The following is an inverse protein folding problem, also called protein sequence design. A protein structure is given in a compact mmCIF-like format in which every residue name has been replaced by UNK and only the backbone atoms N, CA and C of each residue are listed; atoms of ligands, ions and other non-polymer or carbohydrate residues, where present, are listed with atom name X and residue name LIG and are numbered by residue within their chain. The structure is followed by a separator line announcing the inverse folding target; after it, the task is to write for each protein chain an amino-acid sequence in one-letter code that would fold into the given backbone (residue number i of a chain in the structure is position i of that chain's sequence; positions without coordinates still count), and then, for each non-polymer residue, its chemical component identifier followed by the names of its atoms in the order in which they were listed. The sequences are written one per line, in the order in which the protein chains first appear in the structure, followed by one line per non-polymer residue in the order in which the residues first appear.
data_IF_483745215504
#
_entry.id   IF_483745215504
#
_cell.length_a   1.000
_cell.length_b   1.000
_cell.length_c   1.000
_cell.angle_alpha   90.00
_cell.angle_beta   90.00
_cell.angle_gamma   90.00
#
_symmetry.space_group_name_H-M   'P 1'
#
loop_
_entity.id
_entity.type
_entity.pdbx_description
1 polymer ?
#
# COMPACT_ATOMS: atom_id res chain seq x y z
N UNK A 1 -8.93 -8.86 -13.55
CA UNK A 1 -9.68 -7.57 -13.24
C UNK A 1 -10.22 -6.69 -14.16
N UNK A 2 -12.11 -6.16 -14.20
CA UNK A 2 -12.41 -5.68 -15.30
C UNK A 2 -12.30 -3.93 -14.67
N UNK A 3 -11.74 -3.55 -15.69
CA UNK A 3 -12.10 -2.33 -15.42
C UNK A 3 -13.60 -1.77 -15.62
N UNK A 4 -14.25 -1.44 -14.49
CA UNK A 4 -15.38 -0.44 -15.02
C UNK A 4 -15.31 0.99 -14.12
N UNK A 5 -15.92 2.03 -14.35
CA UNK A 5 -16.04 3.13 -14.27
C UNK A 5 -15.57 3.64 -12.63
N UNK A 6 -15.75 2.82 -11.26
CA UNK A 6 -15.93 2.98 -10.46
C UNK A 6 -14.67 2.32 -10.07
N UNK A 7 -14.02 1.53 -10.46
CA UNK A 7 -12.98 0.70 -9.58
C UNK A 7 -11.71 2.35 -10.33
N UNK A 8 -11.76 2.78 -11.67
CA UNK A 8 -10.65 3.54 -12.03
C UNK A 8 -10.97 5.16 -11.03
N UNK A 9 -12.33 5.30 -10.72
CA UNK A 9 -12.84 6.36 -10.21
C UNK A 9 -12.01 6.27 -8.43
N UNK A 10 -11.86 4.79 -7.45
CA UNK A 10 -11.00 4.76 -6.55
C UNK A 10 -9.49 4.82 -7.30
N UNK A 11 -9.05 4.23 -8.16
CA UNK A 11 -8.04 4.30 -8.33
C UNK A 11 -7.41 5.78 -8.31
N UNK A 12 -7.86 6.74 -9.04
CA UNK A 12 -8.18 7.91 -9.01
C UNK A 12 -7.90 9.01 -7.65
N UNK A 13 -8.30 8.47 -6.74
CA UNK A 13 -8.87 9.13 -5.49
C UNK A 13 -7.42 8.55 -4.72
N UNK A 14 -7.28 7.00 -4.74
CA UNK A 14 -6.06 6.83 -3.96
C UNK A 14 -4.77 7.02 -4.55
N UNK A 15 -4.47 7.03 -5.63
CA UNK A 15 -3.23 7.58 -6.65
C UNK A 15 -3.31 9.30 -6.05
N UNK A 16 -4.32 10.19 -5.94
CA UNK A 16 -4.59 11.56 -5.37
C UNK A 16 -3.82 11.69 -3.92
N UNK A 17 -4.22 10.53 -3.30
CA UNK A 17 -3.88 10.50 -1.86
C UNK A 17 -2.31 10.51 -1.67
N UNK A 18 -1.91 9.46 -2.03
CA UNK A 18 -0.75 8.75 -2.24
C UNK A 18 0.38 10.21 -2.94
N UNK A 19 -0.25 11.07 -3.74
CA UNK A 19 0.94 11.83 -4.44
C UNK A 19 0.91 13.00 -3.21
N UNK A 20 -0.12 13.07 -2.44
CA UNK A 20 0.63 14.50 -1.46
C UNK A 20 1.91 14.41 -0.34
N UNK A 21 1.99 14.97 0.24
CA UNK A 21 2.97 14.41 1.51
C UNK A 21 2.81 14.23 2.59
N UNK A 22 3.01 13.28 2.79
CA UNK A 22 2.77 12.21 4.55
C UNK A 22 1.39 11.81 3.73
N UNK A 23 0.90 11.30 2.77
CA UNK A 23 -0.49 11.06 2.81
C UNK A 23 -1.00 9.42 3.13
N UNK A 24 -2.23 9.22 3.54
CA UNK A 24 -2.26 7.89 4.71
C UNK A 24 -3.85 8.23 3.49
N UNK A 25 -4.30 6.57 3.39
CA UNK A 25 -5.88 6.28 3.65
C UNK A 25 -5.92 5.54 4.13
N UNK A 26 -7.24 5.05 4.79
CA UNK A 26 -8.09 4.16 5.52
C UNK A 26 -9.05 3.40 4.33
N UNK A 27 -8.96 2.77 4.03
CA UNK A 27 -10.18 2.07 2.80
C UNK A 27 -11.04 0.81 3.17
N UNK A 28 -12.40 1.68 3.50
CA UNK A 28 -13.56 0.59 3.90
C UNK A 28 -14.46 0.57 2.84
N UNK A 29 -14.92 -1.00 3.10
CA UNK A 29 -15.55 -1.47 2.22
C UNK A 29 -15.33 -3.28 2.48
N UNK A 30 -16.84 -3.84 1.59
CA UNK A 30 -17.16 -4.81 1.90
C UNK A 30 -15.79 -5.92 0.96
N UNK A 31 -15.90 -7.24 1.81
CA UNK A 31 -15.04 -7.96 1.49
C UNK A 31 -15.16 -8.66 -0.17
N UNK A 32 -13.49 -8.51 -1.01
CA UNK A 32 -13.47 -9.15 -2.62
C UNK A 32 -13.71 -7.81 -3.33
N UNK A 33 -14.23 -6.63 -2.56
CA UNK A 33 -14.14 -4.91 -4.12
C UNK A 33 -12.60 -4.83 -4.03
N UNK A 34 -11.63 -6.00 -4.22
CA UNK A 34 -10.55 -5.42 -4.85
C UNK A 34 -9.84 -3.97 -4.18
N UNK A 35 -10.03 -3.96 -2.93
CA UNK A 35 -9.02 -2.59 -2.28
C UNK A 35 -7.22 -3.23 -2.61
N UNK A 36 -7.27 -4.27 -2.25
CA UNK A 36 -5.45 -4.54 -1.98
C UNK A 36 -5.29 -3.95 -3.41
N UNK A 37 -5.92 -4.81 -4.41
CA UNK A 37 -5.20 -5.11 -5.50
C UNK A 37 -5.63 -3.40 -6.29
N UNK A 38 -6.53 -2.63 -6.29
CA UNK A 38 -6.50 -1.40 -6.28
C UNK A 38 -5.57 -0.41 -5.96
N UNK A 39 -5.03 0.16 -4.69
CA UNK A 39 -4.05 0.22 -4.24
C UNK A 39 -2.65 -0.03 -4.39
N UNK A 40 -2.67 -1.50 -4.99
CA UNK A 40 -1.10 -1.90 -5.23
C UNK A 40 -1.03 -1.56 -6.94
N UNK A 41 -2.63 -1.40 -7.53
CA UNK A 41 -2.21 -0.85 -9.11
C UNK A 41 -2.02 0.89 -8.97
N UNK A 42 -2.87 2.15 -8.23
CA UNK A 42 -2.23 3.71 -7.66
C UNK A 42 -0.95 3.34 -7.39
N UNK A 43 -0.39 2.49 -6.72
CA UNK A 43 1.25 2.52 -6.00
C UNK A 43 2.35 2.50 -7.19
N UNK A 44 1.70 1.98 -7.69
CA UNK A 44 2.54 1.44 -9.48
C UNK A 44 2.41 2.57 -10.53
N UNK A 45 1.28 3.55 -10.54
CA UNK A 45 1.05 3.85 -11.45
C UNK A 45 1.96 5.85 -10.36
N UNK A 46 1.96 5.25 -9.47
CA UNK A 46 2.75 6.72 -8.73
C UNK A 46 4.24 6.08 -8.84
N UNK A 47 4.63 5.13 -8.75
CA UNK A 47 6.04 4.52 -9.13
C UNK A 47 6.35 4.57 -7.62
N UNK A 48 5.83 4.63 -6.70
CA UNK A 48 5.85 4.60 -5.66
C UNK A 48 5.87 2.35 -5.76
N UNK A 49 7.14 2.04 -4.22
CA UNK A 49 7.17 0.69 -4.17
C UNK A 49 6.04 0.69 -2.83
N UNK A 50 5.30 -0.74 -3.55
CA UNK A 50 4.46 -1.03 -2.57
C UNK A 50 5.02 -2.32 -1.44
N UNK A 51 4.84 -2.07 -0.40
CA UNK A 51 5.24 -3.02 0.93
C UNK A 51 3.62 -3.49 1.27
N UNK A 52 3.93 -4.64 1.96
CA UNK A 52 2.59 -5.61 2.70
C UNK A 52 3.18 -5.84 3.60
N UNK A 53 3.09 -6.46 4.96
CA UNK A 53 3.28 -7.40 5.84
C UNK A 53 2.49 -8.54 5.00
N UNK A 54 3.26 -9.42 5.31
CA UNK A 54 2.85 -11.10 5.41
C UNK A 54 2.80 -11.77 6.70
N UNK A 55 1.58 -11.94 7.68
CA UNK A 55 1.71 -12.89 8.60
C UNK A 55 2.17 -14.20 8.40
N UNK A 56 2.85 -14.83 9.24
CA UNK A 56 3.28 -16.06 9.11
C UNK A 56 2.78 -16.45 10.84
N UNK A 57 3.68 -17.98 10.50
CA UNK A 57 3.03 -18.64 12.03
C UNK A 57 4.37 -17.98 12.65
N UNK A 58 4.22 -17.73 13.92
CA UNK A 58 5.09 -17.27 14.39
C UNK A 58 5.46 -15.81 14.11
N UNK A 59 5.02 -15.18 13.36
CA UNK A 59 4.64 -13.44 13.64
C UNK A 59 5.11 -12.87 14.92
N UNK A 60 6.22 -12.36 15.42
CA UNK A 60 5.94 -11.24 16.71
C UNK A 60 6.47 -9.99 16.25
N UNK A 61 6.85 -9.18 17.44
CA UNK A 61 7.33 -8.15 17.78
C UNK A 61 8.43 -7.97 16.82
N UNK A 62 9.53 -8.64 16.75
CA UNK A 62 10.92 -8.35 16.60
C UNK A 62 10.61 -8.96 15.00
N UNK A 63 9.66 -9.71 14.28
CA UNK A 63 9.44 -10.28 13.00
C UNK A 63 9.25 -8.21 12.43
N UNK A 64 8.22 -7.79 12.95
CA UNK A 64 7.57 -6.76 12.59
C UNK A 64 8.28 -5.99 12.88
N UNK A 65 9.18 -5.62 13.65
CA UNK A 65 10.52 -4.59 13.17
C UNK A 65 11.79 -5.13 12.43
N UNK A 66 11.67 -6.12 12.26
CA UNK A 66 12.66 -6.01 11.16
C UNK A 66 12.04 -6.24 9.87
N UNK A 67 10.53 -5.93 9.42
CA UNK A 67 10.28 -5.82 8.48
C UNK A 67 9.98 -3.75 8.25
N UNK A 68 9.82 -3.18 9.05
CA UNK A 68 9.63 -2.24 9.81
C UNK A 68 11.59 -1.60 9.33
N UNK A 69 12.24 -2.03 9.64
CA UNK A 69 13.99 -1.67 9.29
C UNK A 69 13.92 -1.53 7.74
N UNK A 70 13.65 -2.56 7.19
CA UNK A 70 13.30 -3.09 5.29
C UNK A 70 12.36 -1.54 4.91
N UNK A 71 11.44 -1.53 5.48
CA UNK A 71 10.70 -0.46 4.97
C UNK A 71 11.48 1.35 5.03
N UNK A 72 11.85 1.46 6.03
CA UNK A 72 12.56 2.45 6.24
C UNK A 72 13.78 2.44 5.58
N UNK A 73 14.33 1.56 5.44
CA UNK A 73 15.88 1.45 4.76
C UNK A 73 15.69 2.02 3.24
N UNK A 74 14.51 0.91 2.58
CA UNK A 74 13.64 1.70 1.06
C UNK A 74 13.50 3.37 1.29
N UNK A 75 12.48 3.53 1.93
CA UNK A 75 11.79 4.85 2.03
C UNK A 75 12.82 5.72 2.29
N UNK A 76 13.86 5.54 3.83
CA UNK A 76 14.92 7.24 3.95
C UNK A 76 16.29 6.60 3.51
N UNK A 77 16.79 5.39 3.42
CA UNK A 77 18.41 5.52 2.56
C UNK A 77 18.56 5.10 1.30
N UNK A 78 17.23 4.71 0.42
CA UNK A 78 17.51 4.57 -1.13
C UNK A 78 16.26 5.65 -1.63
N UNK A 79 16.10 6.64 -1.02
CA UNK A 79 14.85 7.59 -1.22
C UNK A 79 14.37 7.36 -2.02
N UNK A 80 13.36 5.72 -2.04
CA UNK A 80 12.54 5.05 -3.38
C UNK A 80 10.97 5.97 -2.18
N UNK A 81 10.12 6.45 -2.99
CA UNK A 81 8.82 6.94 -2.85
C UNK A 81 8.12 5.17 -2.26
N UNK A 82 7.68 5.06 -1.19
CA UNK A 82 6.93 4.17 -0.76
C UNK A 82 6.12 4.09 0.01
N UNK A 83 4.68 3.10 -0.34
CA UNK A 83 3.49 2.89 0.36
C UNK A 83 3.42 1.64 1.40
N UNK A 84 3.09 1.77 2.73
CA UNK A 84 3.13 1.07 3.33
C UNK A 84 1.60 0.49 3.59
N UNK A 85 1.54 -0.80 2.86
CA UNK A 85 0.31 -1.76 3.12
C UNK A 85 -0.63 -2.10 3.75
N UNK A 86 -1.12 -2.10 4.60
CA UNK A 86 -1.91 -2.91 5.53
C UNK A 86 -3.28 -3.63 4.93
N UNK A 87 -3.41 -4.51 5.47
CA UNK A 87 -4.42 -5.86 4.78
C UNK A 87 -4.80 -6.48 6.28
N UNK A 88 -6.24 -6.45 6.34
CA UNK A 88 -7.29 -7.33 7.04
C UNK A 88 -6.22 -8.82 7.01
#
# INVERSE_FOLDING_TARGET
MVFFTDAVQHICRIARILRQDRGNALLVGVGGTGKRTLTQLAAYINGCRCFSIELCRGYNYESFHEDLQKLYFWAGVEDKPTVFLFSD
#
